data_IF_910028663007
#
_entry.id   IF_910028663007
#
_cell.length_a   1.000
_cell.length_b   1.000
_cell.length_c   1.000
_cell.angle_alpha   90.00
_cell.angle_beta   90.00
_cell.angle_gamma   90.00
#
_symmetry.space_group_name_H-M   'P 1'
#
loop_
_entity.id
_entity.type
_entity.pdbx_description
1 polymer ?
#
# COMPACT_ATOMS: atom_id res chain seq x y z
N UNK A 1 29.81 -3.17 -0.56
CA UNK A 1 29.03 -2.37 -0.55
C UNK A 1 28.54 -2.26 -2.03
N UNK A 2 29.29 -2.21 -2.90
CA UNK A 2 28.76 -1.62 -4.40
C UNK A 2 28.59 -3.61 -5.59
N UNK A 3 29.01 -4.49 -4.86
CA UNK A 3 28.85 -6.20 -5.23
C UNK A 3 27.95 -6.53 -5.54
N UNK A 4 27.23 -6.96 -6.71
CA UNK A 4 26.22 -7.79 -6.44
C UNK A 4 26.13 -8.56 -5.61
N UNK A 5 24.41 -8.55 -4.98
CA UNK A 5 24.21 -9.59 -3.77
C UNK A 5 23.74 -10.88 -4.96
N UNK A 6 24.89 -11.95 -4.26
CA UNK A 6 24.74 -13.61 -4.75
C UNK A 6 23.54 -14.55 -4.31
N UNK A 7 23.38 -14.42 -3.23
CA UNK A 7 22.09 -14.86 -2.44
C UNK A 7 20.83 -14.00 -2.56
N UNK A 8 19.80 -14.69 -3.06
CA UNK A 8 18.66 -14.28 -3.84
C UNK A 8 17.90 -14.42 -1.82
N UNK A 9 16.96 -13.80 -1.43
CA UNK A 9 16.38 -13.80 -0.07
C UNK A 9 15.11 -14.47 -0.63
N UNK A 10 14.75 -14.04 -2.10
CA UNK A 10 12.99 -14.15 -2.15
C UNK A 10 12.97 -15.06 -3.44
N UNK A 11 12.09 -15.63 -3.65
CA UNK A 11 11.39 -16.40 -4.93
C UNK A 11 10.62 -15.20 -5.67
N UNK A 12 10.28 -15.78 -6.66
CA UNK A 12 9.30 -14.66 -7.28
C UNK A 12 8.06 -14.76 -6.76
N UNK A 13 7.44 -15.73 -6.22
CA UNK A 13 6.05 -15.72 -6.09
C UNK A 13 5.53 -14.78 -4.45
N UNK A 14 6.71 -14.78 -3.65
CA UNK A 14 7.28 -14.38 -2.06
C UNK A 14 7.48 -12.48 -2.58
N UNK A 15 8.10 -12.61 -3.56
CA UNK A 15 8.33 -11.22 -3.76
C UNK A 15 6.85 -10.63 -4.30
N UNK A 16 6.33 -11.37 -5.42
CA UNK A 16 4.70 -10.72 -5.53
C UNK A 16 3.87 -10.78 -4.39
N UNK A 17 3.72 -11.69 -3.73
CA UNK A 17 3.02 -11.85 -2.34
C UNK A 17 3.49 -11.00 -1.37
N UNK A 18 4.55 -10.37 -1.19
CA UNK A 18 5.19 -8.97 -0.38
C UNK A 18 4.61 -7.23 -1.04
N UNK A 19 4.55 -7.68 -2.36
CA UNK A 19 4.15 -6.33 -2.88
C UNK A 19 2.53 -6.40 -3.08
N UNK A 20 2.01 -7.74 -3.36
CA UNK A 20 0.78 -7.41 -3.24
C UNK A 20 -0.11 -7.03 -1.89
N UNK A 21 0.95 -7.18 -0.66
CA UNK A 21 0.21 -7.16 0.89
C UNK A 21 0.56 -6.14 1.19
N UNK A 22 1.62 -5.32 0.67
CA UNK A 22 1.87 -3.95 1.14
C UNK A 22 1.26 -2.56 0.05
N UNK A 23 0.43 -3.37 -1.46
CA UNK A 23 -0.14 -2.62 -1.68
C UNK A 23 -1.49 -2.39 -1.25
N UNK A 24 -2.08 -3.31 0.02
CA UNK A 24 -3.52 -3.78 0.02
C UNK A 24 -3.34 -3.31 1.47
N UNK A 25 -4.26 -1.59 1.77
CA UNK A 25 -4.54 -0.91 2.91
C UNK A 25 -5.81 -0.07 3.25
N UNK A 26 -5.77 -0.11 4.52
CA UNK A 26 -7.18 1.19 4.50
C UNK A 26 -7.16 2.19 3.72
N UNK A 27 -5.80 2.84 3.74
CA UNK A 27 -5.57 4.32 2.86
C UNK A 27 -6.18 4.34 1.70
N UNK A 28 -5.74 3.16 0.84
CA UNK A 28 -6.04 2.66 -0.71
C UNK A 28 -7.09 2.96 -0.58
N UNK A 29 -8.00 1.43 0.19
CA UNK A 29 -9.41 1.63 0.07
C UNK A 29 -10.33 2.96 0.06
N UNK A 30 -9.72 3.90 0.95
CA UNK A 30 -10.49 4.97 1.86
C UNK A 30 -10.33 6.09 0.02
N UNK A 31 -8.91 6.10 0.07
CA UNK A 31 -8.41 6.42 -1.52
C UNK A 31 -9.94 6.77 -2.73
N UNK A 32 -9.85 5.45 -3.13
CA UNK A 32 -10.76 4.59 -4.21
C UNK A 32 -12.44 4.71 -3.60
N UNK A 33 -12.55 4.71 -2.28
CA UNK A 33 -14.08 5.04 -1.65
C UNK A 33 -13.92 6.64 -1.99
N UNK A 34 -13.36 7.31 -1.67
CA UNK A 34 -13.44 9.34 -1.85
C UNK A 34 -13.79 9.28 -3.78
N UNK A 35 -13.47 8.45 -3.97
CA UNK A 35 -13.86 9.07 -5.79
C UNK A 35 -15.16 8.91 -6.14
N UNK A 36 -16.02 8.12 -5.37
CA UNK A 36 -17.12 7.96 -5.36
C UNK A 36 -18.10 8.84 -5.02
N UNK A 37 -18.76 9.73 -5.99
CA UNK A 37 -19.60 11.24 -6.00
C UNK A 37 -18.87 12.09 -6.53
N UNK A 38 -17.80 11.99 -7.38
CA UNK A 38 -17.26 12.50 -7.99
C UNK A 38 -17.38 12.68 -9.42
N UNK A 39 -16.52 10.73 -9.46
CA UNK A 39 -16.93 10.26 -10.57
C UNK A 39 -18.04 8.96 -10.55
N UNK A 40 -18.45 8.72 -12.22
CA UNK A 40 -18.87 6.78 -11.99
C UNK A 40 -17.93 5.96 -11.38
N UNK A 41 -18.71 4.58 -10.56
CA UNK A 41 -17.81 3.98 -10.39
C UNK A 41 -16.74 2.92 -11.76
N UNK A 42 -17.54 3.29 -12.81
CA UNK A 42 -16.37 3.10 -13.99
C UNK A 42 -15.76 3.69 -14.52
N UNK A 43 -16.13 5.16 -14.15
CA UNK A 43 -15.14 6.15 -14.09
C UNK A 43 -14.04 5.86 -13.28
N UNK A 44 -14.08 5.76 -11.90
CA UNK A 44 -13.13 5.64 -10.95
C UNK A 44 -12.53 4.02 -11.31
N UNK A 45 -12.93 2.93 -11.37
CA UNK A 45 -12.44 1.73 -11.86
C UNK A 45 -11.20 2.32 -13.22
N UNK A 46 -11.60 2.68 -14.32
CA UNK A 46 -10.63 2.88 -15.10
C UNK A 46 -9.73 3.80 -15.09
N UNK A 47 -9.79 5.11 -14.34
CA UNK A 47 -9.02 5.90 -13.56
C UNK A 47 -7.87 4.83 -12.65
N UNK A 48 -8.32 4.25 -11.49
CA UNK A 48 -7.14 3.47 -10.87
C UNK A 48 -6.47 2.35 -11.82
N UNK A 49 -7.27 1.82 -12.90
CA UNK A 49 -6.31 0.99 -13.83
C UNK A 49 -4.92 1.91 -14.30
N UNK A 50 -5.48 2.97 -14.65
CA UNK A 50 -4.75 3.87 -15.87
C UNK A 50 -3.58 3.92 -14.77
N UNK A 51 -3.96 4.40 -13.62
CA UNK A 51 -2.75 5.29 -12.45
C UNK A 51 -2.02 3.94 -12.08
N UNK A 52 -2.38 2.89 -12.23
CA UNK A 52 -1.86 1.21 -11.26
C UNK A 52 -0.78 0.70 -12.65
N UNK A 53 -1.56 1.41 -14.03
CA UNK A 53 -0.54 0.95 -15.61
C UNK A 53 0.53 1.57 -15.02
N UNK A 54 0.62 2.89 -15.16
CA UNK A 54 1.61 3.96 -15.15
C UNK A 54 2.31 3.60 -14.39
N UNK A 55 2.37 3.26 -13.01
CA UNK A 55 3.08 3.01 -11.94
C UNK A 55 3.71 1.49 -11.50
N UNK A 56 3.15 0.85 -12.61
CA UNK A 56 3.69 -0.35 -12.87
C UNK A 56 4.59 -0.46 -13.43
N UNK A 57 4.72 0.44 -14.83
CA UNK A 57 5.71 0.74 -15.62
C UNK A 57 6.91 1.06 -15.36
N UNK A 58 6.52 2.03 -14.31
CA UNK A 58 7.77 2.81 -13.62
C UNK A 58 8.31 2.15 -12.96
N UNK A 59 7.61 1.58 -11.84
CA UNK A 59 7.97 0.78 -10.93
C UNK A 59 9.25 -0.58 -11.27
N UNK A 60 8.83 -1.31 -12.67
CA UNK A 60 9.53 -2.03 -13.68
C UNK A 60 10.80 -1.28 -14.28
N UNK A 61 10.56 -0.15 -14.63
CA UNK A 61 12.26 0.23 -15.23
C UNK A 61 12.40 0.88 -13.71
N UNK A 62 12.43 1.06 -13.09
CA UNK A 62 13.43 1.62 -11.53
C UNK A 62 13.51 0.87 -10.26
N UNK A 63 12.78 -0.62 -10.99
CA UNK A 63 13.19 -1.53 -9.72
C UNK A 63 14.00 -2.31 -10.52
N UNK A 64 14.04 -2.36 -11.75
CA UNK A 64 15.23 -3.44 -12.55
C UNK A 64 16.86 -3.50 -12.01
N UNK A 65 17.44 -2.60 -11.69
CA UNK A 65 18.90 -2.06 -10.55
C UNK A 65 19.06 -2.66 -9.53
N UNK A 66 17.54 -2.64 -9.12
CA UNK A 66 17.71 -3.59 -7.50
C UNK A 66 16.93 -4.92 -7.67
N UNK A 67 16.84 -5.49 -8.80
CA UNK A 67 16.22 -6.98 -8.81
C UNK A 67 17.78 -7.22 -9.54
N UNK A 68 18.39 -6.61 -9.92
CA UNK A 68 19.56 -7.13 -11.03
C UNK A 68 20.18 -7.12 -10.28
N UNK A 69 20.57 -6.07 -9.23
CA UNK A 69 22.14 -6.09 -8.38
C UNK A 69 22.23 -6.30 -6.86
N UNK A 70 20.81 -6.39 -6.71
CA UNK A 70 20.63 -6.48 -5.05
C UNK A 70 20.79 -4.82 -4.30
N UNK A 71 20.84 -4.06 -4.60
CA UNK A 71 21.45 -2.93 -4.47
C UNK A 71 20.46 -1.66 -4.20
N UNK A 72 20.07 -0.82 -2.90
CA UNK A 72 19.15 -0.36 -2.78
C UNK A 72 19.24 1.09 -3.24
N UNK A 73 18.28 1.54 -3.23
CA UNK A 73 17.72 2.68 -4.24
C UNK A 73 19.00 3.96 -4.09
N UNK A 74 19.17 4.45 -2.83
CA UNK A 74 20.34 5.04 -2.65
C UNK A 74 21.65 5.42 -3.23
N UNK A 75 21.97 3.61 -3.51
CA UNK A 75 23.07 3.52 -3.92
C UNK A 75 22.84 3.46 -5.70
N UNK A 76 21.80 3.30 -5.93
CA UNK A 76 21.17 3.06 -7.37
C UNK A 76 21.66 4.52 -7.71
N UNK A 77 20.84 5.52 -7.49
CA UNK A 77 20.82 7.22 -7.64
C UNK A 77 22.45 7.62 -7.63
N UNK A 78 23.44 7.09 -6.89
CA UNK A 78 24.42 7.68 -7.02
C UNK A 78 25.45 7.53 -8.01
N UNK A 79 25.02 6.86 -9.09
CA UNK A 79 25.69 6.56 -10.87
C UNK A 79 25.25 8.56 -11.39
N UNK A 80 23.89 8.76 -10.86
CA UNK A 80 23.46 9.96 -11.44
C UNK A 80 23.44 11.32 -10.56
N UNK A 81 23.44 11.29 -9.33
CA UNK A 81 23.93 12.43 -8.34
C UNK A 81 24.83 12.18 -7.48
N UNK A 82 25.68 11.31 -7.76
CA UNK A 82 26.98 11.34 -6.96
C UNK A 82 26.78 10.87 -5.49
N UNK A 83 27.86 10.94 -4.46
CA UNK A 83 27.94 10.40 -3.29
C UNK A 83 27.29 11.23 -2.69
N UNK A 84 27.73 12.66 -2.88
CA UNK A 84 27.16 14.23 -1.71
C UNK A 84 25.31 14.18 -2.32
N UNK A 85 25.01 14.38 -3.50
CA UNK A 85 23.89 15.38 -4.43
C UNK A 85 22.95 13.60 -3.86
N UNK A 86 23.06 12.54 -3.75
CA UNK A 86 22.25 11.24 -3.76
C UNK A 86 21.59 11.41 -2.36
N UNK A 87 22.28 12.52 -0.85
CA UNK A 87 21.45 12.76 0.19
C UNK A 87 19.87 13.70 0.19
N UNK A 88 19.84 14.31 -1.09
CA UNK A 88 18.49 15.10 -1.56
C UNK A 88 17.57 14.16 -2.09
N UNK A 89 17.78 13.27 -3.09
CA UNK A 89 16.20 12.28 -3.30
C UNK A 89 16.32 11.30 -2.16
N UNK A 90 17.25 11.16 -1.51
CA UNK A 90 17.31 10.04 -0.14
C UNK A 90 16.00 10.70 0.63
N UNK A 91 16.44 12.35 1.07
CA UNK A 91 15.68 13.26 2.09
C UNK A 91 14.21 13.04 1.42
N UNK A 92 13.59 13.30 0.16
CA UNK A 92 12.31 13.64 -0.52
C UNK A 92 11.84 12.26 -0.39
N UNK A 93 12.61 10.76 -0.63
CA UNK A 93 12.08 9.60 -0.26
C UNK A 93 11.70 9.36 0.95
N UNK A 94 12.57 9.65 1.66
CA UNK A 94 12.37 9.01 3.38
C UNK A 94 11.30 9.94 4.09
N UNK A 95 11.37 11.43 3.84
CA UNK A 95 10.27 12.21 4.76
C UNK A 95 8.73 11.66 3.97
N UNK A 96 8.03 11.59 3.21
CA UNK A 96 6.79 10.83 3.14
C UNK A 96 6.85 9.78 3.50
N UNK A 97 8.03 8.80 3.38
CA UNK A 97 7.86 7.54 3.89
C UNK A 97 7.35 7.40 5.52
N UNK A 98 8.06 8.44 6.37
CA UNK A 98 7.77 8.44 7.61
C UNK A 98 6.50 9.39 7.79
N UNK A 99 5.73 9.96 7.27
CA UNK A 99 4.69 10.44 7.43
C UNK A 99 3.49 9.23 6.94
N UNK A 100 3.39 8.89 5.72
CA UNK A 100 2.87 7.70 5.51
C UNK A 100 2.80 6.44 6.73
N UNK A 101 4.10 5.94 7.40
CA UNK A 101 4.27 4.96 8.41
C UNK A 101 3.36 5.63 9.30
N UNK A 102 3.32 6.95 9.71
CA UNK A 102 2.33 7.38 11.15
C UNK A 102 1.08 7.05 11.13
N UNK A 103 0.89 7.69 9.82
CA UNK A 103 -0.46 7.39 8.70
C UNK A 103 -1.12 6.16 9.05
N UNK A 104 -0.72 4.85 8.52
CA UNK A 104 -0.67 3.85 8.48
C UNK A 104 -0.76 3.10 9.94
N UNK A 105 -0.05 3.52 10.86
CA UNK A 105 0.27 3.17 12.67
C UNK A 105 -1.22 4.10 13.00
N UNK A 106 -1.37 4.84 13.10
CA UNK A 106 -2.16 5.71 13.79
C UNK A 106 -4.15 4.63 13.41
N UNK A 107 -4.30 4.34 11.64
CA UNK A 107 -5.02 3.39 11.08
C UNK A 107 -5.34 2.00 12.38
N UNK A 108 -4.24 1.55 11.94
CA UNK A 108 -4.01 0.02 12.15
C UNK A 108 -3.96 -0.18 13.91
N UNK A 109 -3.67 1.39 14.87
CA UNK A 109 -4.11 1.05 15.88
C UNK A 109 -5.47 1.33 16.04
N UNK A 110 -6.14 2.26 15.47
CA UNK A 110 -7.66 2.48 15.50
C UNK A 110 -8.61 1.54 15.20
N UNK A 111 -8.24 0.10 14.74
CA UNK A 111 -8.79 -1.10 14.31
C UNK A 111 -8.49 -1.94 15.44
N UNK A 112 -7.13 -2.33 15.90
CA UNK A 112 -7.18 -2.99 16.94
C UNK A 112 -7.72 -2.41 18.10
N UNK A 113 -7.93 -1.32 18.64
CA UNK A 113 -8.44 -0.51 19.80
C UNK A 113 -10.13 -1.02 19.60
N UNK A 114 -10.59 -0.74 18.47
CA UNK A 114 -11.72 -1.10 18.38
C UNK A 114 -12.35 -2.92 18.55
N UNK A 115 -11.35 -3.13 17.74
CA UNK A 115 -11.39 -5.01 18.12
C UNK A 115 -11.56 -5.05 19.72
N UNK A 116 -10.61 -4.46 20.50
CA UNK A 116 -10.11 -4.60 22.08
C UNK A 116 -11.48 -3.89 22.44
N UNK A 117 -12.02 -3.23 21.99
CA UNK A 117 -13.40 -2.60 22.65
C UNK A 117 -14.34 -3.61 22.87
N UNK A 118 -14.51 -3.90 21.67
CA UNK A 118 -16.13 -5.13 21.67
C UNK A 118 -15.16 -6.74 22.34
N UNK A 119 -14.23 -6.97 22.35
CA UNK A 119 -13.73 -8.30 22.95
C UNK A 119 -13.91 -7.82 24.44
N UNK A 120 -13.33 -6.96 24.61
CA UNK A 120 -12.81 -7.20 26.61
C UNK A 120 -13.39 -5.47 26.95
N UNK A 121 -14.53 -4.63 25.91
CA UNK A 121 -14.81 -3.77 26.47
C UNK A 121 -13.63 -2.43 27.14
N UNK A 122 -12.12 -2.60 26.62
CA UNK A 122 -11.10 -2.05 26.82
C UNK A 122 -10.92 -1.02 26.24
N UNK A 123 -10.87 0.35 25.52
CA UNK A 123 -10.39 1.22 25.06
C UNK A 123 -9.45 2.48 25.65
N UNK A 124 -8.40 2.26 24.76
CA UNK A 124 -7.30 2.86 24.87
C UNK A 124 -6.33 3.53 23.85
N UNK A 125 -6.74 4.19 23.05
CA UNK A 125 -5.67 4.37 21.24
C UNK A 125 -4.72 4.67 21.43
N UNK A 126 -4.48 5.78 22.91
CA UNK A 126 -2.44 6.22 22.76
C UNK A 126 -2.10 4.97 23.11
N UNK A 127 -2.23 4.03 24.46
CA UNK A 127 -1.46 2.84 24.65
C UNK A 127 -1.46 1.79 23.44
N UNK A 128 -2.62 1.62 22.68
CA UNK A 128 -2.78 0.61 21.52
C UNK A 128 -1.95 1.13 20.54
N UNK A 129 -1.50 2.57 20.31
CA UNK A 129 -0.73 2.92 19.53
C UNK A 129 0.69 2.82 19.55
N UNK A 130 1.03 3.01 20.60
CA UNK A 130 2.29 2.92 21.09
C UNK A 130 2.63 1.72 21.28
N UNK A 131 2.47 0.73 21.38
CA UNK A 131 2.57 -0.60 21.77
C UNK A 131 2.51 -1.48 19.77
N UNK A 132 1.57 -0.87 19.43
CA UNK A 132 1.40 -1.36 18.07
C UNK A 132 2.93 -0.70 17.06
N UNK A 133 2.99 0.40 17.25
CA UNK A 133 4.34 1.27 16.39
C UNK A 133 5.63 0.37 16.98
N UNK A 134 5.65 0.12 18.29
CA UNK A 134 6.82 -0.34 19.35
C UNK A 134 7.25 -1.70 18.43
N UNK A 135 5.94 -2.41 17.98
CA UNK A 135 6.20 -3.79 17.75
C UNK A 135 6.09 -3.64 16.16
N UNK A 136 6.39 -2.46 14.91
CA UNK A 136 6.37 -2.31 14.13
C UNK A 136 7.88 -2.22 14.19
N UNK A 137 8.60 -1.01 14.83
CA UNK A 137 9.88 -0.69 14.90
C UNK A 137 10.10 -1.75 15.16
N UNK A 138 10.09 -2.69 16.05
CA UNK A 138 11.19 -4.40 16.66
C UNK A 138 11.10 -5.06 15.53
N UNK A 139 10.00 -5.17 14.42
CA UNK A 139 10.20 -6.18 13.51
C UNK A 139 11.13 -5.56 12.38
N UNK A 140 10.90 -4.28 12.46
CA UNK A 140 11.81 -3.50 11.27
C UNK A 140 13.07 -3.70 11.93
N UNK A 141 13.25 -3.66 13.21
CA UNK A 141 15.07 -4.16 13.38
C UNK A 141 15.64 -5.58 12.90
N UNK A 142 14.73 -6.82 12.86
CA UNK A 142 15.15 -7.78 12.70
C UNK A 142 15.22 -7.87 10.91
N UNK A 143 14.81 -6.65 10.33
CA UNK A 143 15.09 -6.45 8.77
C UNK A 143 14.40 -7.46 7.51
N UNK A 144 14.25 -7.55 6.49
CA UNK A 144 13.63 -7.59 5.27
C UNK A 144 13.13 -8.99 5.17
N UNK A 145 14.34 -10.49 6.78
CA UNK A 145 13.55 -11.89 6.71
C UNK A 145 12.45 -11.61 7.47
N UNK A 146 12.07 -10.74 8.37
CA UNK A 146 10.65 -10.71 9.69
C UNK A 146 9.62 -10.19 9.17
N UNK A 147 10.17 -8.69 8.13
CA UNK A 147 8.27 -8.09 7.06
C UNK A 147 8.47 -9.45 6.22
N UNK A 148 9.20 -9.90 5.21
CA UNK A 148 8.76 -11.21 4.40
C UNK A 148 7.64 -12.22 4.82
N UNK A 149 8.17 -12.69 5.74
CA UNK A 149 7.06 -13.43 6.90
C UNK A 149 6.18 -13.39 7.06
N UNK A 150 6.03 -12.15 7.62
CA UNK A 150 4.68 -11.37 8.13
C UNK A 150 3.68 -10.58 6.58
N UNK A 151 4.28 -10.52 5.79
CA UNK A 151 3.85 -10.01 4.87
C UNK A 151 3.43 -11.31 3.99
N UNK A 152 3.51 -12.41 3.58
CA UNK A 152 3.35 -13.39 2.68
C UNK A 152 2.39 -14.05 3.83
N UNK A 153 2.23 -14.26 5.11
CA UNK A 153 1.39 -14.83 5.96
C UNK A 153 -0.30 -13.61 5.75
N UNK A 154 0.36 -12.28 6.13
CA UNK A 154 -0.87 -11.57 5.70
C UNK A 154 -1.53 -11.43 4.32
N UNK A 155 -0.89 -11.83 3.15
CA UNK A 155 -1.42 -11.84 1.86
C UNK A 155 -2.19 -13.07 1.47
N UNK A 156 -2.28 -13.89 2.52
CA UNK A 156 -3.18 -15.34 2.44
C UNK A 156 -4.66 -14.43 2.93
N UNK A 157 -4.33 -13.99 4.16
CA UNK A 157 -5.81 -13.32 4.83
C UNK A 157 -6.50 -12.22 4.13
N UNK A 158 -5.32 -11.51 3.69
CA UNK A 158 -6.18 -10.41 3.31
C UNK A 158 -6.98 -10.62 1.48
N UNK A 159 -6.36 -11.44 0.88
CA UNK A 159 -7.34 -12.37 -0.31
C UNK A 159 -8.53 -12.79 0.11
N UNK A 160 -8.22 -13.82 1.63
CA UNK A 160 -9.63 -14.49 1.60
C UNK A 160 -10.35 -13.69 2.27
N UNK A 161 -10.49 -12.46 2.85
CA UNK A 161 -11.21 -11.14 3.65
C UNK A 161 -11.75 -10.58 2.39
N UNK A 162 -11.14 -9.91 1.08
CA UNK A 162 -11.16 -9.80 -0.20
C UNK A 162 -12.30 -10.35 -0.42
N UNK A 163 -12.29 -11.62 -0.95
CA UNK A 163 -13.22 -12.67 -1.24
C UNK A 163 -14.32 -12.41 -0.87
N UNK A 164 -14.41 -12.71 0.60
CA UNK A 164 -15.64 -12.89 1.80
C UNK A 164 -16.11 -11.02 1.41
N UNK A 165 -15.44 -9.90 1.67
CA UNK A 165 -16.43 -9.04 1.12
C UNK A 165 -16.89 -9.04 0.04
N UNK A 166 -16.48 -9.21 -0.88
CA UNK A 166 -17.02 -9.14 -2.38
C UNK A 166 -18.33 -10.00 -2.19
N UNK A 167 -17.85 -11.47 -2.00
CA UNK A 167 -19.69 -12.26 -1.55
C UNK A 167 -20.32 -11.24 -1.22
N UNK A 168 -20.23 -10.83 0.09
CA UNK A 168 -21.05 -9.83 0.59
C UNK A 168 -21.82 -9.27 0.12
N UNK A 169 -21.36 -8.43 -0.54
CA UNK A 169 -20.93 -7.18 -0.89
C UNK A 169 -22.26 -7.44 -2.59
N UNK A 170 -21.76 -8.24 -3.14
CA UNK A 170 -23.23 -8.90 -4.22
C UNK A 170 -23.89 -9.76 -3.87
N UNK A 171 -23.98 -10.27 -2.13
CA UNK A 171 -25.51 -10.77 -1.76
C UNK A 171 -26.28 -10.22 -0.99
N UNK A 172 -25.67 -9.13 -0.55
CA UNK A 172 -26.39 -8.60 0.65
C UNK A 172 -26.81 -6.83 -0.02
N UNK A 173 -26.05 -6.17 -0.94
CA UNK A 173 -26.33 -5.31 -1.84
C UNK A 173 -25.80 -5.05 -3.10
N UNK A 174 -26.64 -6.09 -3.63
CA UNK A 174 -27.06 -6.34 -5.24
C UNK A 174 -27.76 -5.03 -5.73
N UNK A 175 -28.78 -5.29 -5.31
CA UNK A 175 -29.52 -3.89 -5.57
C UNK A 175 -28.97 -2.41 -5.61
N UNK A 176 -28.33 -1.95 -4.10
CA UNK A 176 -27.74 -0.65 -4.16
C UNK A 176 -26.49 -0.59 -5.28
N UNK A 177 -25.53 -1.88 -5.43
CA UNK A 177 -24.36 -1.93 -7.03
C UNK A 177 -25.14 -1.38 -8.22
N UNK A 178 -26.37 -1.60 -8.35
CA UNK A 178 -26.90 -1.62 -9.46
C UNK A 178 -27.43 0.20 -9.50
N UNK A 179 -27.79 0.82 -8.55
CA UNK A 179 -28.09 2.39 -8.10
C UNK A 179 -26.84 2.97 -8.16
N UNK A 180 -25.77 2.36 -7.69
CA UNK A 180 -24.60 3.21 -7.66
C UNK A 180 -23.49 3.40 -9.09
N UNK A 181 -23.79 2.20 -9.94
CA UNK A 181 -23.55 2.25 -11.38
C UNK A 181 -24.38 3.17 -12.49
N UNK A 182 -25.48 3.27 -11.87
CA UNK A 182 -26.38 4.14 -12.74
C UNK A 182 -26.92 5.18 -12.54
N UNK A 183 -26.28 6.05 -11.65
CA UNK A 183 -27.01 6.63 -10.38
C UNK A 183 -26.06 8.07 -10.35
N UNK A 184 -24.88 7.79 -10.89
CA UNK A 184 -23.89 9.08 -10.77
C UNK A 184 -23.44 9.49 -12.07
N UNK A 185 -24.13 10.69 -12.61
CA UNK A 185 -23.02 11.46 -13.94
C UNK A 185 -21.73 12.26 -13.63
N UNK A 186 -21.04 11.09 -14.36
CA UNK A 186 -19.70 11.54 -14.03
C UNK A 186 -19.02 12.39 -14.63
N UNK A 187 -17.63 13.32 -14.98
CA UNK A 187 -17.54 14.28 -16.16
C UNK A 187 -15.69 13.46 -15.96
N UNK A 188 -15.84 13.56 -17.49
CA UNK A 188 -14.16 12.90 -18.34
C UNK A 188 -13.09 14.08 -17.78
N UNK A 189 -13.67 15.27 -16.96
CA UNK A 189 -12.41 16.48 -17.36
C UNK A 189 -11.35 16.19 -15.80
N UNK A 190 -10.95 17.35 -14.97
CA UNK A 190 -10.27 17.68 -14.01
C UNK A 190 -10.49 16.11 -12.98
N UNK A 191 -11.67 16.04 -12.76
CA UNK A 191 -11.78 14.94 -11.29
C UNK A 191 -11.29 13.66 -12.11
N UNK A 192 -11.16 13.43 -13.54
CA UNK A 192 -10.75 11.65 -13.94
C UNK A 192 -9.36 12.04 -13.72
N UNK A 193 -9.04 13.24 -14.50
CA UNK A 193 -7.43 13.45 -14.55
C UNK A 193 -7.12 13.14 -12.83
N UNK A 194 -7.30 14.15 -12.01
CA UNK A 194 -6.97 13.91 -10.36
C UNK A 194 -7.28 12.78 -10.11
N UNK A 195 -8.04 11.99 -10.37
CA UNK A 195 -8.24 10.55 -9.82
C UNK A 195 -7.38 9.78 -10.37
N UNK A 196 -6.87 9.69 -11.34
CA UNK A 196 -5.77 9.17 -11.90
C UNK A 196 -4.46 9.16 -11.79
N UNK A 197 -3.99 10.18 -11.26
CA UNK A 197 -2.68 10.90 -10.37
C UNK A 197 -2.87 10.36 -9.06
N UNK A 198 -3.98 10.09 -8.34
CA UNK A 198 -3.80 9.45 -7.19
C UNK A 198 -3.46 8.13 -7.07
N UNK A 199 -3.64 7.76 -7.59
CA UNK A 199 -3.41 5.54 -8.33
C UNK A 199 -1.73 5.96 -9.06
#
# INVERSE_FOLDING_TARGET
DLQPTKKRIMGTLSYAASFMGGCVSIGTFSMGAGLIGALTVTQAIIAMVIGCLVIAVALAVIGDCGHTYGIPFTVQLRSSFGTTGVKIPGILRGLPAIVWFGFQSWVGAGAINSCMNILFGVSNLPVVYALFTLLQVALAIKGFEGIKWLENISCVFIIAILIYMLYVVNTQFASEIGDVFSGIKGTWGMPFWAATNSF
#
